data_IF_191029735306
#
_entry.id   IF_191029735306
#
_cell.length_a   1.000
_cell.length_b   1.000
_cell.length_c   1.000
_cell.angle_alpha   90.00
_cell.angle_beta   90.00
_cell.angle_gamma   90.00
#
_symmetry.space_group_name_H-M   'P 1'
#
loop_
_entity.id
_entity.type
_entity.pdbx_description
1 polymer ?
#
# COMPACT_ATOMS: atom_id res chain seq x y z
N UNK A 1 18.91 0.40 -15.29
CA UNK A 1 18.51 -0.06 -13.66
C UNK A 1 17.51 -0.89 -13.68
N UNK A 2 17.91 -1.73 -12.75
CA UNK A 2 17.30 -2.88 -12.38
C UNK A 2 15.44 -2.39 -11.22
N UNK A 3 15.16 -3.82 -12.22
CA UNK A 3 13.64 -3.79 -11.12
C UNK A 3 13.36 -3.50 -9.99
N UNK A 4 13.07 -2.74 -8.95
CA UNK A 4 12.67 -2.85 -7.95
C UNK A 4 12.05 -3.83 -6.87
N UNK A 5 12.51 -3.98 -5.74
CA UNK A 5 12.22 -5.41 -4.66
C UNK A 5 10.73 -5.47 -4.32
N UNK A 6 10.03 -6.05 -3.77
CA UNK A 6 8.51 -6.40 -3.24
C UNK A 6 8.61 -6.75 -2.18
N UNK A 7 9.07 -5.73 -0.65
CA UNK A 7 8.39 -6.67 0.30
C UNK A 7 7.01 -6.53 0.84
N UNK A 8 6.32 -7.74 1.59
CA UNK A 8 5.03 -7.18 2.13
C UNK A 8 4.87 -7.52 3.11
N UNK A 9 4.25 -6.94 4.24
CA UNK A 9 3.85 -7.47 5.54
C UNK A 9 2.58 -8.38 5.34
N UNK A 10 2.61 -9.75 5.79
CA UNK A 10 1.20 -10.45 5.53
C UNK A 10 1.01 -10.66 7.04
N UNK A 11 -0.52 -10.51 7.05
CA UNK A 11 -1.32 -10.52 8.25
C UNK A 11 -2.60 -11.63 8.40
N UNK A 12 -2.83 -12.14 9.25
CA UNK A 12 -3.93 -13.07 9.26
C UNK A 12 -5.56 -12.48 9.12
N UNK A 13 -5.56 -11.44 9.69
CA UNK A 13 -6.81 -10.13 10.15
C UNK A 13 -6.27 -8.97 10.09
N UNK A 14 -7.51 -8.12 9.71
CA UNK A 14 -7.48 -6.97 10.08
C UNK A 14 -7.17 -6.33 11.68
N UNK A 15 -6.07 -5.05 12.24
CA UNK A 15 -5.55 -4.86 12.91
C UNK A 15 -4.46 -5.67 13.66
N UNK A 16 -3.77 -6.84 12.83
CA UNK A 16 -2.62 -7.89 13.40
C UNK A 16 -1.51 -6.63 13.28
N UNK A 17 -1.43 -5.36 13.32
CA UNK A 17 -0.32 -4.55 12.91
C UNK A 17 0.69 -4.29 11.97
N UNK A 18 0.10 -4.73 10.85
CA UNK A 18 0.98 -4.87 9.49
C UNK A 18 1.10 -3.04 9.24
N UNK A 19 0.19 -2.17 8.99
CA UNK A 19 0.76 -1.06 9.07
C UNK A 19 1.55 -0.43 10.03
N UNK A 20 1.70 -0.57 11.23
CA UNK A 20 2.39 -0.10 12.46
C UNK A 20 3.58 -0.78 11.88
N UNK A 21 4.22 -1.59 11.80
CA UNK A 21 5.07 -2.74 11.16
C UNK A 21 5.75 -2.34 10.09
N UNK A 22 5.01 -1.93 9.36
CA UNK A 22 5.54 -1.38 8.07
C UNK A 22 6.40 -0.29 8.71
N UNK A 23 5.28 0.91 9.01
CA UNK A 23 5.39 2.40 9.18
C UNK A 23 7.18 2.59 10.34
N UNK A 24 6.96 1.21 11.44
CA UNK A 24 8.61 1.15 12.11
C UNK A 24 9.68 0.74 11.77
N UNK A 25 9.59 0.13 10.19
CA UNK A 25 10.57 -0.05 9.10
C UNK A 25 11.32 0.99 8.42
N UNK A 26 10.02 1.47 8.04
CA UNK A 26 10.46 2.68 7.75
C UNK A 26 11.24 4.19 8.43
N UNK A 27 10.96 4.04 9.65
CA UNK A 27 12.07 5.07 10.76
C UNK A 27 12.90 4.13 10.48
N UNK A 28 13.34 2.92 10.53
CA UNK A 28 14.53 2.37 11.24
C UNK A 28 15.59 2.12 9.51
N UNK A 29 15.05 2.98 8.69
CA UNK A 29 15.88 2.67 7.43
C UNK A 29 16.21 4.62 7.18
N UNK A 30 15.15 5.23 7.33
CA UNK A 30 15.21 6.58 7.54
C UNK A 30 16.34 7.08 8.29
N UNK A 31 16.41 6.54 9.60
CA UNK A 31 16.82 6.90 10.64
C UNK A 31 18.87 5.99 10.09
N UNK A 32 18.58 5.32 9.43
CA UNK A 32 19.98 4.85 8.28
C UNK A 32 20.38 5.57 7.04
N UNK A 33 19.84 6.68 6.96
CA UNK A 33 20.10 7.77 5.98
C UNK A 33 19.11 7.23 4.39
N UNK A 34 18.76 5.61 4.24
CA UNK A 34 17.74 5.45 3.18
C UNK A 34 16.75 6.07 2.79
N UNK A 35 16.86 6.90 1.31
CA UNK A 35 15.70 7.47 1.11
C UNK A 35 13.77 7.10 1.13
N UNK A 36 13.38 7.23 1.86
CA UNK A 36 12.02 6.92 2.33
C UNK A 36 10.77 7.76 1.94
N UNK A 37 9.61 6.98 1.08
CA UNK A 37 8.29 8.04 1.24
C UNK A 37 7.50 7.28 1.62
N UNK A 38 6.06 7.93 2.06
CA UNK A 38 4.90 7.13 2.37
C UNK A 38 4.36 7.60 1.02
N UNK A 39 4.21 6.91 0.34
CA UNK A 39 3.51 7.09 -1.09
C UNK A 39 1.33 7.07 -1.06
N UNK A 40 1.39 5.74 0.51
CA UNK A 40 -0.32 5.56 0.05
C UNK A 40 -0.40 4.93 1.59
N UNK A 41 -0.69 5.31 3.06
CA UNK A 41 -1.09 4.41 4.15
C UNK A 41 -2.53 5.13 4.53
N UNK A 42 -3.70 3.80 4.96
CA UNK A 42 -4.15 3.93 5.72
C UNK A 42 -4.49 3.32 7.49
N UNK A 43 -4.51 4.51 7.99
CA UNK A 43 -4.60 4.00 9.59
C UNK A 43 -5.42 4.15 10.40
N UNK A 44 -6.89 4.55 9.72
CA UNK A 44 -8.09 3.73 9.96
C UNK A 44 -8.48 4.83 11.59
N UNK A 45 -7.62 5.62 11.82
CA UNK A 45 -8.52 6.54 12.93
C UNK A 45 -7.52 5.74 14.31
N UNK A 46 -6.62 4.86 13.65
CA UNK A 46 -5.10 4.50 15.39
C UNK A 46 -4.71 5.55 15.46
N UNK A 47 -4.87 5.69 16.38
CA UNK A 47 -3.44 7.15 16.84
C UNK A 47 -2.46 6.60 17.09
N UNK A 48 -2.01 5.63 17.76
CA UNK A 48 -0.40 5.30 17.32
C UNK A 48 0.03 4.73 15.71
N UNK A 49 -0.75 4.78 15.28
CA UNK A 49 -0.21 4.30 13.43
C UNK A 49 0.02 5.52 13.06
N UNK A 50 -1.02 6.45 13.41
CA UNK A 50 -1.07 8.17 12.67
C UNK A 50 -0.06 8.77 13.24
N UNK A 51 0.91 8.72 14.27
CA UNK A 51 1.70 8.94 15.01
C UNK A 51 3.09 8.36 14.54
N UNK A 52 3.02 7.47 13.85
CA UNK A 52 4.42 7.27 13.02
C UNK A 52 4.66 8.07 11.56
N UNK A 53 3.21 8.65 10.94
CA UNK A 53 3.87 9.05 9.72
C UNK A 53 4.46 10.37 10.51
N UNK A 54 4.58 11.02 11.52
CA UNK A 54 5.30 12.21 11.95
C UNK A 54 6.89 11.74 11.83
N UNK A 55 7.69 12.49 11.02
CA UNK A 55 9.10 12.34 10.61
C UNK A 55 9.35 11.62 9.66
N UNK A 56 8.12 11.25 8.51
CA UNK A 56 8.15 10.34 7.71
C UNK A 56 7.76 11.47 6.41
N UNK A 57 8.32 12.15 5.42
CA UNK A 57 8.07 12.48 4.10
C UNK A 57 6.77 11.45 3.30
N UNK A 58 6.05 12.48 3.27
CA UNK A 58 4.34 11.96 2.65
C UNK A 58 4.39 12.30 1.28
N UNK A 59 3.70 11.74 0.06
CA UNK A 59 3.12 12.26 -1.28
C UNK A 59 1.66 11.93 -0.92
N UNK A 60 1.28 13.87 -1.09
CA UNK A 60 0.12 13.97 -0.99
C UNK A 60 -0.92 13.18 -2.16
N UNK A 61 -1.98 12.80 -1.28
CA UNK A 61 -3.17 11.48 -2.20
C UNK A 61 -3.90 12.71 -3.17
N UNK A 62 -3.98 11.76 -4.61
CA UNK A 62 -4.59 12.46 -5.57
C UNK A 62 -6.20 12.34 -4.92
N UNK A 63 -6.94 13.11 -5.58
CA UNK A 63 -8.36 13.47 -5.58
C UNK A 63 -9.02 12.97 -6.89
N UNK A 64 -9.89 11.96 -6.82
CA UNK A 64 -10.38 11.37 -7.33
C UNK A 64 -12.11 11.23 -6.99
N UNK A 65 -12.79 12.15 -8.38
CA UNK A 65 -14.42 12.22 -7.96
C UNK A 65 -15.34 11.03 -8.70
N UNK A 66 -16.28 10.33 -7.59
CA UNK A 66 -16.90 8.61 -8.47
C UNK A 66 -18.04 9.03 -7.23
N UNK A 67 -19.25 9.33 -8.26
CA UNK A 67 -20.60 8.82 -7.53
C UNK A 67 -20.87 9.92 -6.94
N UNK A 68 -20.12 11.51 -7.12
CA UNK A 68 -20.48 12.95 -6.72
C UNK A 68 -19.80 13.10 -5.24
N UNK A 69 -18.97 11.77 -4.71
CA UNK A 69 -18.44 11.77 -3.53
C UNK A 69 -16.85 11.80 -3.88
N UNK A 70 -15.83 12.83 -2.79
CA UNK A 70 -14.28 12.75 -3.36
C UNK A 70 -13.75 11.59 -3.08
N UNK A 71 -12.83 10.88 -3.47
CA UNK A 71 -12.26 9.81 -2.97
C UNK A 71 -10.63 10.30 -2.83
N UNK A 72 -10.01 9.35 -2.17
CA UNK A 72 -8.60 9.69 -2.34
C UNK A 72 -7.80 8.29 -2.62
N UNK A 73 -6.97 8.44 -3.61
CA UNK A 73 -5.59 7.75 -3.78
C UNK A 73 -4.19 7.80 -4.00
N UNK A 74 -3.55 7.01 -4.08
CA UNK A 74 -1.98 6.88 -4.01
C UNK A 74 -1.76 8.26 -5.40
N UNK A 75 -1.00 9.33 -5.40
CA UNK A 75 -0.47 9.73 -6.30
C UNK A 75 0.73 8.95 -7.07
N UNK A 76 0.68 8.18 -8.00
CA UNK A 76 1.23 7.61 -8.76
C UNK A 76 2.39 8.05 -9.64
N UNK A 77 2.05 9.32 -10.14
CA UNK A 77 3.07 9.83 -10.87
C UNK A 77 3.93 11.11 -10.13
N UNK A 78 3.50 11.25 -8.93
CA UNK A 78 4.43 12.28 -8.02
C UNK A 78 5.25 11.51 -7.27
N UNK A 79 4.68 10.05 -6.62
CA UNK A 79 5.64 9.15 -6.09
C UNK A 79 6.66 8.98 -7.44
N UNK A 80 6.44 8.60 -8.90
CA UNK A 80 7.30 8.32 -9.79
C UNK A 80 8.57 9.43 -10.05
N UNK A 81 7.50 10.99 -9.90
CA UNK A 81 8.54 12.09 -10.14
C UNK A 81 9.63 12.38 -8.76
N UNK A 82 8.97 11.60 -7.48
CA UNK A 82 10.21 11.98 -6.90
C UNK A 82 11.09 10.97 -6.12
N UNK A 83 10.79 9.58 -7.44
CA UNK A 83 11.61 8.78 -7.26
C UNK A 83 12.74 8.23 -6.00
N UNK A 84 11.68 7.78 -4.90
CA UNK A 84 12.49 7.54 -3.61
C UNK A 84 13.17 5.93 -4.14
N UNK A 85 14.37 5.88 -3.19
CA UNK A 85 14.76 4.67 -3.08
C UNK A 85 13.96 3.72 -2.57
N UNK A 86 12.94 4.14 -2.04
CA UNK A 86 11.60 3.05 -1.03
C UNK A 86 10.40 4.14 -0.88
N UNK A 87 9.15 3.37 -1.41
CA UNK A 87 7.96 3.77 -1.33
C UNK A 87 7.03 2.85 -0.34
N UNK A 88 6.75 3.42 0.53
CA UNK A 88 6.01 2.77 1.34
C UNK A 88 4.03 2.73 0.91
N UNK A 89 3.28 1.67 0.59
CA UNK A 89 2.47 1.27 -0.26
C UNK A 89 1.10 0.17 0.62
N UNK A 90 0.45 0.32 1.78
CA UNK A 90 -0.65 0.42 2.45
C UNK A 90 -1.72 -0.46 1.34
N UNK A 91 -2.12 -1.39 1.65
CA UNK A 91 -3.34 -2.13 0.76
C UNK A 91 -3.51 -2.61 -0.12
N UNK A 92 -2.20 -3.47 -0.31
CA UNK A 92 -1.96 -4.07 -1.65
C UNK A 92 -2.88 -4.87 -2.59
N UNK A 93 -4.26 -5.09 -1.74
CA UNK A 93 -5.32 -5.66 -2.42
C UNK A 93 -6.13 -4.91 -2.87
N UNK A 94 -5.99 -3.37 -2.48
CA UNK A 94 -7.34 -2.41 -2.42
C UNK A 94 -7.71 -2.44 -4.09
N UNK A 95 -8.79 -2.21 -4.58
CA UNK A 95 -9.55 -1.42 -5.89
C UNK A 95 -9.49 -0.16 -6.14
N UNK A 96 -8.66 0.33 -6.82
CA UNK A 96 -8.81 1.93 -7.26
C UNK A 96 -9.67 2.26 -7.35
N UNK A 97 -9.88 3.75 -6.92
CA UNK A 97 -11.77 3.96 -7.46
C UNK A 97 -11.55 4.44 -8.66
N UNK A 98 -12.93 3.78 -9.37
CA UNK A 98 -12.95 3.85 -11.07
C UNK A 98 -12.43 5.29 -11.46
N UNK A 99 -11.83 5.65 -12.56
CA UNK A 99 -11.39 6.95 -12.81
C UNK A 99 -10.05 6.90 -12.34
N UNK A 100 -9.01 5.90 -11.96
CA UNK A 100 -8.03 5.74 -11.19
C UNK A 100 -7.39 5.27 -12.90
N UNK A 101 -5.77 5.45 -12.54
CA UNK A 101 -4.60 4.94 -13.84
C UNK A 101 -4.81 3.55 -13.86
N UNK A 102 -4.94 2.64 -12.78
CA UNK A 102 -4.99 1.64 -12.60
C UNK A 102 -6.16 1.05 -12.01
N UNK A 103 -6.55 -0.17 -12.36
CA UNK A 103 -7.77 -0.81 -11.29
C UNK A 103 -7.87 -1.02 -10.19
N UNK A 104 -6.30 -1.83 -9.81
CA UNK A 104 -5.82 -2.18 -8.66
C UNK A 104 -4.78 -1.91 -8.37
N UNK A 105 -4.57 -1.47 -6.80
CA UNK A 105 -3.57 -1.33 -6.20
C UNK A 105 -2.16 -1.90 -6.41
N UNK A 106 -2.22 -3.11 -6.68
CA UNK A 106 -0.53 -3.86 -7.14
C UNK A 106 -0.33 -3.40 -8.27
N UNK A 107 -0.95 -2.85 -9.20
CA UNK A 107 -0.71 -2.02 -10.68
C UNK A 107 -0.04 -1.56 -10.60
N UNK A 108 -0.28 0.16 -9.78
CA UNK A 108 0.19 1.10 -9.03
C UNK A 108 1.85 0.59 -8.81
N UNK A 109 1.60 -0.65 -7.88
CA UNK A 109 3.05 -1.14 -6.85
C UNK A 109 4.06 -1.88 -8.25
N UNK A 110 3.20 -2.34 -9.32
CA UNK A 110 4.38 -2.64 -10.22
C UNK A 110 4.80 -2.13 -11.10
N UNK A 111 3.99 -0.30 -11.38
CA UNK A 111 5.05 0.56 -11.82
C UNK A 111 5.76 1.26 -11.42
N UNK A 112 5.79 1.34 -9.73
CA UNK A 112 7.20 1.87 -8.79
C UNK A 112 8.33 0.74 -9.38
N UNK A 113 7.87 -0.80 -9.27
CA UNK A 113 8.93 -1.49 -9.07
C UNK A 113 9.58 -1.37 -10.32
N UNK A 114 8.84 -0.97 -11.37
CA UNK A 114 9.46 -1.30 -13.10
C UNK A 114 10.49 -0.13 -12.86
N UNK A 115 10.03 1.40 -12.03
CA UNK A 115 10.86 2.31 -12.06
C UNK A 115 12.22 2.14 -11.41
N UNK A 116 12.19 1.28 -10.74
CA UNK A 116 14.01 0.92 -9.56
C UNK A 116 13.31 1.29 -8.86
N UNK A 117 11.88 1.62 -8.05
CA UNK A 117 11.71 2.10 -6.65
C UNK A 117 11.26 0.59 -5.91
N UNK A 118 12.03 0.36 -4.70
CA UNK A 118 11.68 -0.51 -3.50
C UNK A 118 10.26 -0.52 -2.62
N UNK A 119 9.37 -1.07 -3.02
CA UNK A 119 8.20 -1.16 -2.38
C UNK A 119 7.94 -1.86 -1.22
N UNK A 120 7.84 -1.50 -0.36
CA UNK A 120 7.34 -2.02 1.66
C UNK A 120 6.00 -1.41 1.25
N UNK A 121 4.85 -2.87 1.29
CA UNK A 121 3.83 -3.00 1.72
C UNK A 121 2.78 -4.08 2.07
N UNK A 122 1.42 -4.18 2.77
CA UNK A 122 0.95 -4.58 4.01
C UNK A 122 -0.47 -5.71 3.14
N UNK A 123 -0.51 -6.47 3.16
CA UNK A 123 -2.04 -7.34 2.48
C UNK A 123 -2.44 -8.62 3.99
N UNK A 124 -3.85 -8.82 3.65
CA UNK A 124 -4.16 -10.04 4.75
C UNK A 124 -4.34 -11.09 3.63
N UNK A 125 -3.81 -12.69 4.22
CA UNK A 125 -4.22 -13.32 3.13
C UNK A 125 -4.80 -13.96 2.94
N UNK A 126 -5.88 -13.57 2.93
CA UNK A 126 -7.55 -13.28 2.90
C UNK A 126 -7.59 -13.02 1.80
N UNK A 127 -6.97 -12.11 0.90
CA UNK A 127 -6.97 -11.55 -0.67
C UNK A 127 -5.64 -11.74 -1.21
N UNK A 128 -5.17 -13.44 -1.29
CA UNK A 128 -4.49 -14.08 -1.71
C UNK A 128 -5.27 -14.59 -2.97
N UNK A 129 -5.27 -14.80 -3.89
CA UNK A 129 -6.13 -15.12 -4.94
C UNK A 129 -6.25 -16.94 -5.16
N UNK A 130 -4.95 -17.39 -4.36
CA UNK A 130 -4.63 -18.94 -4.50
C UNK A 130 -5.36 -19.39 -3.11
N UNK A 131 -5.88 -18.39 -2.32
CA UNK A 131 -6.42 -18.47 -1.11
C UNK A 131 -8.12 -18.57 -1.16
N UNK A 132 -8.68 -17.73 -2.29
CA UNK A 132 -9.95 -17.58 -2.53
C UNK A 132 -11.01 -18.47 -1.87
N UNK A 133 -10.91 -19.90 -2.79
CA UNK A 133 -12.16 -20.72 -2.19
C UNK A 133 -11.83 -21.38 -0.45
N UNK A 134 -10.81 -21.15 -0.71
CA UNK A 134 -10.60 -21.71 1.24
C UNK A 134 -11.21 -20.69 2.40
N UNK A 135 -10.69 -19.52 1.57
CA UNK A 135 -11.20 -18.36 3.03
C UNK A 135 -13.26 -18.13 2.70
N UNK A 136 -13.25 -18.75 1.25
CA UNK A 136 -15.05 -18.70 1.44
C UNK A 136 -15.73 -19.92 1.79
N UNK A 137 -14.84 -21.04 1.40
CA UNK A 137 -15.63 -22.04 2.01
C UNK A 137 -15.67 -22.04 3.82
N UNK A 138 -14.44 -21.55 4.39
CA UNK A 138 -14.46 -20.72 5.96
C UNK A 138 -15.35 -20.04 6.50
N UNK A 139 -15.42 -18.50 5.77
CA UNK A 139 -15.99 -17.84 6.15
C UNK A 139 -17.32 -17.26 5.84
N UNK A 140 -17.95 -18.35 4.80
CA UNK A 140 -18.89 -17.86 3.74
C UNK A 140 -18.85 -16.40 2.62
N UNK A 141 -17.85 -15.68 3.01
CA UNK A 141 -17.79 -14.59 3.03
C UNK A 141 -16.72 -14.70 1.38
N UNK A 142 -16.97 -14.68 0.29
CA UNK A 142 -16.59 -14.17 -1.48
C UNK A 142 -15.38 -13.32 -1.46
N UNK A 143 -14.32 -13.05 -1.05
CA UNK A 143 -13.29 -12.02 -1.18
C UNK A 143 -12.92 -11.18 -2.46
N UNK A 144 -13.62 -10.08 -2.86
CA UNK A 144 -13.89 -8.83 -4.27
C UNK A 144 -12.04 -8.64 -4.54
N UNK A 145 -11.78 -8.17 -3.69
CA UNK A 145 -10.43 -7.92 -3.88
C UNK A 145 -9.16 -8.40 -3.13
N UNK A 146 -8.63 -8.80 -4.29
CA UNK A 146 -7.41 -9.89 -4.61
C UNK A 146 -5.82 -9.77 -5.17
N UNK A 147 -5.21 -10.23 -4.87
CA UNK A 147 -3.31 -10.28 -5.34
C UNK A 147 -4.05 -11.50 -5.86
N UNK A 148 -2.87 -11.36 -7.19
CA UNK A 148 -2.62 -12.58 -7.76
C UNK A 148 -1.02 -13.09 -6.86
#
# INVERSE_FOLDING_TARGET
MGRGTLRIHLGAAPGVGKTYAMLSEAHRRVERGTDCVVAFVEHHGRPRTEALLDGLEQVPRSEVVHRSALRTEMDVDAVLERAPAVALVDELAHTNVPGSRNAKRWQDVEELLRAGIDVISTVNIQHLESLGDVVESITGVRQRETVP
#
